data_IF_486238735041
#
_entry.id   IF_486238735041
#
_cell.length_a   1.000
_cell.length_b   1.000
_cell.length_c   1.000
_cell.angle_alpha   90.00
_cell.angle_beta   90.00
_cell.angle_gamma   90.00
#
_symmetry.space_group_name_H-M   'P 1'
#
loop_
_entity.id
_entity.type
_entity.pdbx_description
1 polymer ?
#
# COMPACT_ATOMS: atom_id res chain seq x y z
N UNK A 1 7.03 -47.86 24.83
CA UNK A 1 5.48 -48.27 25.00
C UNK A 1 4.46 -46.84 24.70
N UNK A 2 2.81 -47.38 23.93
CA UNK A 2 2.45 -45.73 23.78
C UNK A 2 1.21 -45.86 24.42
N UNK A 3 0.47 -45.19 25.04
CA UNK A 3 -0.72 -45.09 25.56
C UNK A 3 -1.49 -44.06 25.00
N UNK A 4 -2.48 -44.89 24.82
CA UNK A 4 -4.01 -43.95 24.37
C UNK A 4 -4.83 -43.61 25.39
N UNK A 5 -5.22 -41.88 25.45
CA UNK A 5 -6.80 -41.66 26.60
C UNK A 5 -7.48 -40.59 26.15
N UNK A 6 -8.73 -40.72 25.86
CA UNK A 6 -9.30 -39.80 25.89
C UNK A 6 -8.79 -38.14 25.89
N UNK A 7 -8.63 -37.34 25.05
CA UNK A 7 -7.85 -35.67 24.94
C UNK A 7 -8.96 -34.96 26.10
N UNK A 8 -8.14 -34.30 27.04
CA UNK A 8 -9.22 -33.17 28.40
C UNK A 8 -9.19 -32.13 27.33
N UNK A 9 -8.65 -31.94 26.59
CA UNK A 9 -8.39 -30.52 25.62
C UNK A 9 -8.23 -30.90 24.44
N UNK A 10 -8.38 -29.81 23.20
CA UNK A 10 -8.71 -29.20 21.78
C UNK A 10 -7.16 -29.69 21.28
N UNK A 11 -6.76 -30.94 21.06
CA UNK A 11 -5.25 -31.07 20.18
C UNK A 11 -5.38 -30.36 19.18
N UNK A 12 -4.44 -29.50 19.17
CA UNK A 12 -4.11 -28.58 17.32
C UNK A 12 -3.24 -29.56 16.92
N UNK A 13 -3.29 -29.50 15.49
CA UNK A 13 -2.75 -30.45 14.37
C UNK A 13 -3.43 -31.82 14.67
N UNK A 14 -4.51 -32.19 15.37
CA UNK A 14 -4.96 -33.44 15.29
C UNK A 14 -6.06 -33.32 14.95
N UNK A 15 -7.32 -34.27 14.41
CA UNK A 15 -8.71 -34.55 14.20
C UNK A 15 -8.90 -35.76 15.00
N UNK A 16 -8.28 -35.94 15.89
CA UNK A 16 -8.42 -36.90 17.10
C UNK A 16 -8.83 -36.86 18.38
N UNK A 17 -9.44 -37.47 18.90
CA UNK A 17 -10.33 -37.29 20.81
C UNK A 17 -9.43 -37.62 21.45
N UNK A 18 -8.02 -38.48 20.66
CA UNK A 18 -7.42 -39.73 21.55
C UNK A 18 -6.09 -38.74 21.55
N UNK A 19 -5.57 -38.29 22.78
CA UNK A 19 -4.13 -38.15 23.22
C UNK A 19 -3.40 -39.30 23.40
N UNK A 20 -1.90 -39.18 23.34
CA UNK A 20 -1.03 -40.39 23.08
C UNK A 20 0.43 -40.18 23.88
N UNK A 21 0.70 -40.21 24.55
CA UNK A 21 1.63 -40.38 25.55
C UNK A 21 2.76 -41.85 24.81
N UNK A 22 4.14 -41.19 25.12
CA UNK A 22 4.99 -41.76 24.70
C UNK A 22 6.07 -42.29 26.15
N UNK A 23 6.50 -43.58 26.01
CA UNK A 23 6.81 -44.02 27.10
C UNK A 23 8.55 -45.02 26.47
N UNK A 24 9.72 -44.61 26.75
CA UNK A 24 11.01 -45.39 26.88
C UNK A 24 10.68 -46.34 28.24
N UNK A 25 10.97 -47.30 27.91
CA UNK A 25 11.33 -48.42 28.86
C UNK A 25 12.75 -49.38 29.24
N UNK A 26 13.52 -49.07 29.70
CA UNK A 26 14.44 -49.69 30.45
C UNK A 26 14.55 -51.28 30.25
N UNK A 27 15.25 -51.95 29.07
CA UNK A 27 14.60 -53.24 28.66
C UNK A 27 16.62 -53.83 28.90
N UNK A 28 16.45 -55.05 29.91
CA UNK A 28 17.68 -55.29 30.33
C UNK A 28 17.73 -56.54 29.44
N UNK A 29 18.63 -56.82 28.47
CA UNK A 29 19.33 -57.69 27.67
C UNK A 29 19.26 -59.26 28.36
N UNK A 30 18.76 -60.19 28.38
CA UNK A 30 18.67 -61.40 29.00
C UNK A 30 18.86 -62.53 27.16
N UNK A 31 19.67 -63.09 26.54
CA UNK A 31 19.99 -63.57 25.90
C UNK A 31 18.86 -64.92 25.45
N UNK A 32 18.22 -64.26 24.34
CA UNK A 32 16.90 -64.80 23.63
C UNK A 32 15.79 -64.19 24.11
N UNK A 33 15.39 -63.77 25.08
CA UNK A 33 14.21 -63.19 25.33
C UNK A 33 14.03 -61.86 25.82
N UNK A 34 13.38 -60.41 24.98
CA UNK A 34 13.31 -59.46 25.51
C UNK A 34 12.11 -59.38 26.45
N UNK A 35 12.22 -59.33 27.23
CA UNK A 35 11.04 -59.38 28.64
C UNK A 35 11.14 -58.32 29.30
N UNK A 36 10.08 -57.49 29.45
CA UNK A 36 10.18 -56.44 30.51
C UNK A 36 9.53 -56.89 32.15
N UNK A 37 10.80 -56.09 32.73
CA UNK A 37 10.36 -57.00 34.18
C UNK A 37 9.83 -55.41 35.21
N UNK A 38 9.18 -56.61 35.89
CA UNK A 38 8.38 -55.39 36.45
C UNK A 38 9.21 -54.49 37.76
N UNK A 39 10.21 -53.93 37.48
CA UNK A 39 11.50 -53.54 37.86
C UNK A 39 12.08 -52.45 37.24
N UNK A 40 11.24 -52.00 35.62
CA UNK A 40 11.96 -51.48 34.78
C UNK A 40 11.56 -50.37 34.91
N UNK A 41 12.67 -49.06 34.77
CA UNK A 41 12.81 -48.03 34.49
C UNK A 41 11.63 -47.98 33.63
N UNK A 42 10.70 -46.92 33.85
CA UNK A 42 9.71 -45.80 32.26
C UNK A 42 10.31 -44.83 32.83
N UNK A 43 10.59 -44.09 31.64
CA UNK A 43 10.82 -42.59 31.14
C UNK A 43 9.61 -42.00 30.48
N UNK A 44 8.89 -40.96 30.65
CA UNK A 44 8.14 -40.55 29.60
C UNK A 44 9.04 -39.77 28.98
N UNK A 45 8.81 -39.84 27.57
CA UNK A 45 8.78 -39.09 26.68
C UNK A 45 7.77 -37.97 25.69
N UNK A 46 8.23 -36.76 25.84
CA UNK A 46 7.64 -35.28 25.26
C UNK A 46 7.69 -35.49 23.98
N UNK A 47 6.80 -35.73 23.13
CA UNK A 47 6.43 -35.54 22.26
C UNK A 47 6.69 -33.89 21.60
N UNK A 48 7.16 -33.87 20.72
CA UNK A 48 7.62 -32.76 19.62
C UNK A 48 7.16 -32.84 18.75
N UNK A 49 6.20 -31.84 18.07
CA UNK A 49 5.73 -31.43 16.81
C UNK A 49 6.78 -30.77 16.19
N UNK A 50 7.10 -30.90 14.91
CA UNK A 50 7.47 -30.60 13.55
C UNK A 50 7.28 -28.96 13.65
N UNK A 51 8.23 -28.07 13.22
CA UNK A 51 7.81 -26.65 13.09
C UNK A 51 6.93 -26.53 11.28
N UNK A 52 5.76 -26.54 10.99
CA UNK A 52 5.05 -26.16 10.21
C UNK A 52 4.12 -25.12 9.76
N UNK A 53 3.86 -24.66 8.55
CA UNK A 53 3.44 -23.40 8.67
C UNK A 53 1.42 -23.91 8.69
N UNK A 54 1.26 -25.30 8.39
CA UNK A 54 -0.01 -25.61 9.12
C UNK A 54 -0.60 -25.37 10.60
N UNK A 55 0.49 -25.71 11.38
CA UNK A 55 0.33 -26.01 12.56
C UNK A 55 0.44 -24.30 13.11
N UNK A 56 1.18 -23.29 12.63
CA UNK A 56 1.08 -22.10 12.92
C UNK A 56 0.25 -21.58 12.55
N UNK A 57 -0.76 -21.95 11.19
CA UNK A 57 -2.10 -21.35 10.94
C UNK A 57 -3.29 -21.30 12.01
N UNK A 58 -3.15 -22.63 12.58
CA UNK A 58 -3.97 -23.47 13.27
C UNK A 58 -4.08 -22.48 15.07
N UNK A 59 -2.40 -22.18 15.47
CA UNK A 59 -2.28 -21.51 16.19
C UNK A 59 -2.24 -20.29 16.24
N UNK A 60 -2.43 -19.45 15.36
CA UNK A 60 -2.68 -18.19 15.07
C UNK A 60 -4.56 -17.57 14.68
N UNK A 61 -5.25 -18.93 14.55
CA UNK A 61 -6.61 -19.07 14.26
C UNK A 61 -6.82 -18.60 12.24
N UNK A 62 -5.91 -18.97 11.59
CA UNK A 62 -5.30 -18.77 10.18
C UNK A 62 -6.45 -19.81 9.77
N UNK A 63 -7.74 -19.38 9.56
CA UNK A 63 -8.22 -20.94 8.94
C UNK A 63 -7.88 -21.12 6.74
N UNK A 64 -7.82 -20.25 6.02
CA UNK A 64 -7.02 -20.59 5.16
C UNK A 64 -6.44 -19.47 4.06
N UNK A 65 -5.56 -19.95 3.73
CA UNK A 65 -4.76 -19.14 2.70
C UNK A 65 -5.48 -18.80 1.23
N UNK A 66 -6.17 -17.82 0.48
CA UNK A 66 -6.51 -17.55 -0.64
C UNK A 66 -5.81 -16.83 -1.78
N UNK A 67 -4.77 -16.01 -1.21
CA UNK A 67 -3.55 -15.46 -2.05
C UNK A 67 -2.51 -16.33 -2.10
N UNK A 68 -1.89 -16.52 -2.99
CA UNK A 68 -0.67 -17.28 -3.34
C UNK A 68 0.53 -16.45 -3.88
N UNK A 69 1.35 -16.79 -4.15
CA UNK A 69 2.79 -15.88 -5.26
C UNK A 69 2.38 -14.26 -4.39
N UNK A 70 2.84 -14.24 -3.25
CA UNK A 70 3.08 -12.95 -2.58
C UNK A 70 4.17 -12.97 -2.92
N UNK A 71 4.78 -11.34 -3.34
CA UNK A 71 5.72 -10.61 -3.18
C UNK A 71 6.03 -9.68 -1.98
N UNK A 72 7.16 -9.77 -1.83
CA UNK A 72 7.71 -8.78 -0.41
C UNK A 72 8.62 -7.99 -1.52
N UNK A 73 8.55 -6.75 -1.74
CA UNK A 73 9.59 -5.99 -1.77
C UNK A 73 9.80 -4.96 -0.55
N UNK A 74 11.60 -4.52 -0.32
CA UNK A 74 11.95 -4.19 0.14
C UNK A 74 11.76 -4.95 2.12
N UNK A 75 12.94 -5.54 2.22
CA UNK A 75 12.71 -6.56 3.31
C UNK A 75 13.65 -5.70 4.83
N UNK A 76 13.81 -4.17 4.76
CA UNK A 76 14.10 -3.05 5.89
C UNK A 76 13.34 -3.20 6.79
N UNK A 77 13.35 -2.54 7.65
CA UNK A 77 12.83 -2.27 9.02
C UNK A 77 11.39 -2.80 9.13
N UNK A 78 10.42 -2.23 8.35
CA UNK A 78 9.08 -2.45 8.34
C UNK A 78 8.85 -3.70 7.68
N UNK A 79 9.48 -3.87 6.42
CA UNK A 79 8.82 -4.98 5.45
C UNK A 79 9.50 -6.44 6.30
N UNK A 80 10.80 -6.09 7.17
CA UNK A 80 11.09 -7.85 7.53
C UNK A 80 10.00 -7.92 8.49
N UNK A 81 9.32 -7.15 9.85
CA UNK A 81 8.88 -7.34 10.34
C UNK A 81 7.56 -7.54 10.38
N UNK A 82 6.70 -7.11 8.91
CA UNK A 82 5.37 -7.34 8.49
C UNK A 82 5.56 -8.88 7.72
N UNK A 83 6.98 -9.20 7.12
CA UNK A 83 6.95 -11.05 6.70
C UNK A 83 7.29 -11.87 7.76
N UNK A 84 8.02 -10.97 8.76
CA UNK A 84 7.90 -11.98 10.08
C UNK A 84 6.77 -12.51 10.60
N UNK A 85 5.84 -11.51 10.78
CA UNK A 85 4.16 -11.78 11.57
C UNK A 85 3.58 -12.80 10.70
N UNK A 86 3.63 -12.44 8.92
CA UNK A 86 3.07 -13.11 8.51
C UNK A 86 3.24 -14.61 8.04
N UNK A 87 4.22 -15.02 7.97
CA UNK A 87 5.07 -16.01 8.00
C UNK A 87 4.66 -17.16 9.52
N UNK A 88 5.12 -16.45 10.64
CA UNK A 88 4.73 -16.52 12.07
C UNK A 88 3.11 -17.25 11.70
N UNK A 89 2.01 -16.50 11.25
CA UNK A 89 0.45 -16.53 11.02
C UNK A 89 0.61 -18.29 10.22
N UNK A 90 1.66 -18.84 9.82
CA UNK A 90 1.34 -19.50 8.60
C UNK A 90 1.21 -19.79 7.47
N UNK A 91 1.61 -18.28 7.09
CA UNK A 91 1.23 -17.68 5.83
C UNK A 91 3.01 -18.13 4.91
N UNK A 92 2.73 -18.67 3.63
CA UNK A 92 3.72 -19.20 2.78
C UNK A 92 3.50 -18.67 1.23
N UNK A 93 4.61 -19.38 0.30
CA UNK A 93 4.72 -18.76 -0.91
C UNK A 93 5.27 -17.31 -1.60
N UNK A 94 6.13 -17.04 -0.82
CA UNK A 94 6.90 -15.58 -0.98
C UNK A 94 8.11 -15.51 -1.69
N UNK A 95 8.08 -14.62 -2.48
CA UNK A 95 9.17 -14.23 -3.05
C UNK A 95 9.73 -12.64 -2.47
N UNK A 96 11.36 -12.91 -1.95
CA UNK A 96 11.56 -11.48 -1.15
C UNK A 96 12.30 -10.93 -2.14
N UNK A 97 12.03 -9.98 -2.14
CA UNK A 97 13.07 -8.77 -3.08
C UNK A 97 13.93 -7.73 -2.21
N UNK A 98 15.22 -7.29 -1.96
CA UNK A 98 15.54 -6.50 -1.87
C UNK A 98 17.05 -6.94 -2.41
N UNK A 99 17.64 -5.68 -2.94
CA UNK A 99 19.45 -5.48 -3.38
C UNK A 99 20.20 -4.84 -2.32
N UNK A 100 20.21 -4.10 -0.97
CA UNK A 100 20.23 -4.47 0.25
C UNK A 100 21.38 -5.27 0.77
N UNK A 101 22.09 -4.75 1.33
CA UNK A 101 23.64 -5.70 2.20
C UNK A 101 22.78 -4.92 3.72
N UNK A 102 22.61 -6.25 4.78
CA UNK A 102 22.71 -6.15 5.79
C UNK A 102 23.85 -5.19 6.55
N UNK A 103 23.94 -3.97 7.49
CA UNK A 103 24.98 -3.43 8.15
C UNK A 103 24.88 -3.63 9.75
N UNK A 104 26.10 -3.45 10.45
CA UNK A 104 25.56 -3.79 12.07
C UNK A 104 24.53 -2.36 12.35
N UNK A 105 24.18 -1.57 11.60
CA UNK A 105 23.45 -0.66 12.02
C UNK A 105 21.87 -1.04 11.60
N UNK A 106 21.76 -1.78 11.09
CA UNK A 106 20.22 -2.75 11.03
C UNK A 106 19.87 -3.36 11.81
N UNK A 107 20.83 -3.80 12.84
CA UNK A 107 20.36 -4.36 13.93
C UNK A 107 19.18 -3.91 14.59
N UNK A 108 19.27 -2.36 14.70
CA UNK A 108 18.96 -1.35 15.86
C UNK A 108 17.20 -1.56 15.76
N UNK A 109 16.74 -1.86 14.16
CA UNK A 109 15.39 -1.88 13.42
C UNK A 109 14.93 -2.78 13.13
N UNK A 110 15.51 -3.72 12.34
CA UNK A 110 15.18 -5.09 11.50
C UNK A 110 14.96 -6.37 12.77
N UNK A 111 13.90 -6.88 12.20
CA UNK A 111 13.37 -8.05 12.24
C UNK A 111 14.38 -8.92 12.75
N UNK A 112 14.94 -9.24 12.01
CA UNK A 112 16.46 -9.89 11.95
C UNK A 112 17.85 -9.41 12.60
N UNK A 113 18.39 -10.11 13.73
CA UNK A 113 20.11 -9.14 14.44
C UNK A 113 21.30 -10.27 14.09
N UNK A 114 22.11 -9.70 14.06
CA UNK A 114 23.46 -10.56 13.14
C UNK A 114 23.72 -10.45 11.77
N UNK A 115 24.58 -11.60 10.99
CA UNK A 115 24.37 -11.54 9.72
C UNK A 115 24.56 -10.60 8.86
N UNK A 116 25.82 -9.54 9.30
CA UNK A 116 25.99 -8.47 9.16
C UNK A 116 26.95 -9.42 7.44
N UNK A 117 27.26 -7.77 6.36
CA UNK A 117 27.32 -8.38 5.31
C UNK A 117 27.02 -9.43 4.60
N UNK A 118 25.51 -10.38 4.57
CA UNK A 118 24.58 -10.65 3.85
C UNK A 118 23.40 -9.94 3.10
N UNK A 119 23.55 -10.06 1.96
CA UNK A 119 22.13 -9.29 1.66
C UNK A 119 20.65 -9.45 1.85
N UNK A 120 19.81 -8.47 2.62
CA UNK A 120 18.68 -8.50 3.26
C UNK A 120 17.49 -9.51 3.17
N UNK A 121 17.23 -9.24 1.25
CA UNK A 121 16.17 -10.63 1.39
C UNK A 121 16.96 -11.67 1.61
N UNK A 122 18.11 -12.46 1.67
CA UNK A 122 18.64 -14.06 1.79
C UNK A 122 18.64 -13.93 3.31
N UNK A 123 18.86 -12.90 4.33
CA UNK A 123 19.06 -13.11 5.70
C UNK A 123 17.63 -13.11 6.52
N UNK A 124 16.52 -12.69 5.53
CA UNK A 124 15.21 -12.75 6.00
C UNK A 124 14.51 -14.35 5.61
N UNK A 125 15.50 -15.09 4.60
CA UNK A 125 15.44 -16.08 3.46
C UNK A 125 15.66 -17.43 5.07
N UNK A 126 16.47 -17.57 5.38
CA UNK A 126 16.97 -18.27 6.33
C UNK A 126 16.54 -18.15 7.55
N UNK A 127 15.74 -16.72 7.94
CA UNK A 127 15.13 -17.19 8.93
C UNK A 127 13.20 -17.42 8.69
N UNK A 128 13.08 -17.41 7.65
CA UNK A 128 11.77 -18.17 7.37
C UNK A 128 11.92 -19.80 7.55
N UNK A 129 13.08 -20.12 6.61
CA UNK A 129 13.45 -21.61 6.44
C UNK A 129 13.53 -22.20 7.86
N UNK A 130 14.13 -21.47 9.14
CA UNK A 130 14.22 -21.74 10.19
C UNK A 130 12.86 -22.03 10.94
N UNK A 131 11.65 -21.78 10.89
CA UNK A 131 10.10 -21.77 10.95
C UNK A 131 9.40 -22.87 9.65
N UNK A 132 9.86 -23.36 8.95
CA UNK A 132 9.36 -24.38 7.84
C UNK A 132 8.97 -23.71 6.70
N UNK A 133 9.04 -22.14 6.68
CA UNK A 133 8.38 -21.47 5.92
C UNK A 133 9.70 -21.58 4.41
N UNK A 134 9.24 -21.48 3.22
CA UNK A 134 10.27 -21.84 2.28
C UNK A 134 9.87 -20.06 1.33
N UNK A 135 11.33 -19.74 0.92
CA UNK A 135 10.51 -18.80 0.04
C UNK A 135 12.07 -18.37 -1.28
N UNK A 136 11.43 -17.55 -2.32
CA UNK A 136 12.43 -17.12 -2.95
C UNK A 136 12.69 -16.05 -2.99
N UNK A 137 14.47 -15.57 -3.52
CA UNK A 137 15.06 -14.61 -3.11
C UNK A 137 15.26 -13.89 -4.30
N UNK A 138 15.20 -12.39 -4.68
CA UNK A 138 15.75 -11.55 -5.54
C UNK A 138 16.33 -11.04 -4.98
N UNK A 139 17.51 -10.66 -5.54
CA UNK A 139 18.51 -9.74 -4.76
C UNK A 139 19.10 -8.35 -5.64
N UNK A 140 18.38 -7.96 -6.36
CA UNK A 140 18.27 -7.19 -7.71
C UNK A 140 17.43 -5.90 -7.09
N UNK A 141 17.39 -4.77 -8.01
CA UNK A 141 16.07 -3.85 -8.14
C UNK A 141 14.81 -4.85 -8.86
N UNK A 142 14.27 -3.97 -7.83
CA UNK A 142 12.75 -4.45 -8.54
C UNK A 142 12.72 -3.82 -9.71
N UNK A 143 12.71 -2.78 -10.31
CA UNK A 143 12.83 -2.24 -11.61
C UNK A 143 13.49 -2.88 -12.69
N UNK A 144 14.05 -3.56 -11.85
CA UNK A 144 15.03 -4.22 -13.35
C UNK A 144 14.99 -5.43 -13.29
N UNK A 145 13.31 -6.33 -12.88
CA UNK A 145 13.23 -7.33 -12.54
C UNK A 145 11.60 -7.41 -12.68
N UNK A 146 10.79 -6.95 -13.79
CA UNK A 146 9.48 -6.41 -13.70
C UNK A 146 9.06 -8.15 -13.84
N UNK A 147 9.70 -8.80 -15.16
CA UNK A 147 9.32 -9.88 -15.41
C UNK A 147 8.84 -10.82 -14.45
N UNK A 148 9.60 -10.89 -13.02
CA UNK A 148 9.61 -12.02 -12.00
C UNK A 148 8.43 -11.62 -10.93
N UNK A 149 7.41 -10.39 -11.39
CA UNK A 149 6.46 -10.32 -10.34
C UNK A 149 5.33 -10.35 -10.89
N UNK A 150 5.08 -10.08 -12.64
CA UNK A 150 4.01 -9.51 -13.57
C UNK A 150 2.63 -10.77 -13.06
N UNK A 151 3.02 -11.92 -12.23
CA UNK A 151 2.23 -12.91 -12.61
C UNK A 151 1.91 -13.26 -10.82
N UNK A 152 2.36 -12.34 -9.66
CA UNK A 152 2.03 -12.25 -8.35
C UNK A 152 0.50 -12.11 -7.91
N UNK A 153 0.10 -12.70 -7.33
CA UNK A 153 -1.49 -12.57 -7.10
C UNK A 153 -1.27 -11.63 -5.91
N UNK A 154 -0.41 -11.32 -4.98
CA UNK A 154 -0.38 -9.54 -4.07
C UNK A 154 1.22 -9.10 -4.15
N UNK A 155 1.36 -7.59 -4.01
CA UNK A 155 2.59 -7.32 -3.97
C UNK A 155 2.07 -6.33 -2.85
N UNK A 156 3.61 -6.66 -1.97
CA UNK A 156 3.51 -5.65 -0.78
C UNK A 156 5.10 -4.77 -0.79
N UNK A 157 4.69 -3.88 -0.62
CA UNK A 157 6.08 -2.78 -1.22
C UNK A 157 5.83 -2.17 -0.01
N UNK A 158 7.62 -2.13 0.80
CA UNK A 158 7.74 -1.71 2.10
C UNK A 158 9.05 -0.66 1.89
N UNK A 159 9.38 -0.22 0.88
CA UNK A 159 10.21 0.24 0.40
C UNK A 159 10.63 1.75 0.94
N UNK A 160 9.60 2.42 0.86
CA UNK A 160 9.10 3.83 0.94
C UNK A 160 10.02 5.05 0.00
N UNK A 161 10.07 4.48 -0.91
CA UNK A 161 11.00 4.57 -2.45
C UNK A 161 9.80 5.10 -3.53
N UNK A 162 9.75 6.49 -3.57
CA UNK A 162 9.04 7.06 -4.86
C UNK A 162 9.20 6.66 -6.25
N UNK A 163 10.74 5.90 -6.42
CA UNK A 163 10.95 5.37 -7.70
C UNK A 163 10.60 4.09 -8.02
N UNK A 164 10.39 2.96 -6.84
CA UNK A 164 9.73 2.16 -6.83
C UNK A 164 8.60 1.92 -6.76
N UNK A 165 7.56 2.97 -6.28
CA UNK A 165 6.34 3.22 -6.34
C UNK A 165 5.53 3.49 -8.00
N UNK A 166 6.50 4.67 -8.07
CA UNK A 166 6.21 4.97 -9.76
C UNK A 166 6.40 3.94 -10.66
N UNK A 167 7.20 2.81 -10.68
CA UNK A 167 7.56 1.56 -11.28
C UNK A 167 6.20 0.71 -10.84
N UNK A 168 5.84 0.45 -10.13
CA UNK A 168 5.24 -0.26 -9.56
C UNK A 168 3.50 -0.42 -10.57
N UNK A 169 3.66 1.38 -10.28
CA UNK A 169 2.27 1.71 -11.08
C UNK A 169 2.25 1.75 -12.44
N UNK A 170 3.36 1.35 -13.08
CA UNK A 170 3.33 1.44 -14.37
C UNK A 170 3.25 -0.18 -15.32
N UNK A 171 3.75 -0.74 -13.77
CA UNK A 171 3.90 -2.24 -14.21
C UNK A 171 2.40 -2.73 -14.64
N UNK A 172 2.70 -4.01 -15.43
CA UNK A 172 1.80 -4.81 -15.90
C UNK A 172 1.91 -5.74 -14.89
N UNK A 173 0.40 -5.88 -13.78
CA UNK A 173 0.65 -6.97 -12.83
C UNK A 173 -0.56 -7.34 -12.53
N UNK A 174 -0.62 -8.82 -12.60
CA UNK A 174 -1.95 -9.76 -12.54
C UNK A 174 -3.08 -9.23 -11.10
N UNK A 175 -1.99 -9.24 -9.99
CA UNK A 175 -2.00 -9.22 -8.78
C UNK A 175 -3.08 -7.46 -7.97
N UNK A 176 -3.35 -7.61 -7.04
CA UNK A 176 -2.89 -6.18 -6.36
C UNK A 176 -1.58 -5.68 -5.79
N UNK A 177 -1.61 -4.68 -5.78
CA UNK A 177 -0.12 -3.75 -4.84
C UNK A 177 -0.86 -3.22 -3.15
N UNK A 178 0.01 -3.83 -2.39
CA UNK A 178 -0.41 -2.80 -0.92
C UNK A 178 1.05 -2.73 -1.07
N UNK A 179 1.05 -0.99 -0.45
CA UNK A 179 2.24 0.34 -0.32
C UNK A 179 1.88 0.22 1.10
N UNK A 180 3.08 0.16 1.81
CA UNK A 180 2.93 0.63 3.56
C UNK A 180 4.82 1.47 3.86
N UNK A 181 4.08 2.44 4.10
CA UNK A 181 5.35 3.87 4.73
C UNK A 181 4.87 4.45 5.81
N UNK A 182 5.95 4.83 6.41
CA UNK A 182 5.61 5.54 7.67
C UNK A 182 6.43 7.17 7.34
N UNK A 183 6.04 7.89 8.12
CA UNK A 183 6.43 9.36 8.19
C UNK A 183 6.07 9.77 9.74
N UNK A 184 6.68 11.08 9.57
CA UNK A 184 6.97 11.92 11.44
C UNK A 184 7.34 10.53 11.71
N UNK A 185 8.89 10.66 12.21
CA UNK A 185 9.76 9.57 12.85
C UNK A 185 8.71 8.20 13.12
N UNK A 186 7.72 7.79 12.21
CA UNK A 186 7.08 6.37 12.38
C UNK A 186 5.67 7.22 13.73
N UNK A 187 5.01 7.78 13.84
CA UNK A 187 4.07 8.08 14.19
C UNK A 187 3.14 8.50 13.70
N UNK A 188 3.03 8.07 12.38
CA UNK A 188 2.24 8.44 11.06
C UNK A 188 2.61 7.08 10.05
N UNK A 189 1.54 6.09 10.27
CA UNK A 189 1.77 4.64 9.77
C UNK A 189 0.84 5.00 8.24
N UNK A 190 1.05 4.57 7.30
CA UNK A 190 0.20 4.90 5.93
C UNK A 190 0.03 3.55 4.78
N UNK A 191 -0.89 3.07 4.81
CA UNK A 191 -1.29 1.65 4.11
C UNK A 191 -2.25 2.17 2.98
N UNK A 192 -1.36 1.95 1.92
CA UNK A 192 -2.82 1.74 0.87
C UNK A 192 -2.91 0.55 -0.26
N UNK A 193 -4.16 0.07 0.11
CA UNK A 193 -4.37 -1.31 -1.07
C UNK A 193 -4.90 -1.05 -2.33
N UNK A 194 -4.36 -1.29 -3.41
CA UNK A 194 -5.63 -1.16 -4.49
C UNK A 194 -6.61 -1.90 -4.49
N UNK A 195 -7.45 -1.95 -5.53
CA UNK A 195 -8.81 -2.81 -5.58
C UNK A 195 -7.92 -3.91 -6.30
N UNK A 196 -8.74 -4.86 -6.67
CA UNK A 196 -8.63 -6.27 -7.07
C UNK A 196 -8.22 -5.75 -8.73
N UNK A 197 -8.77 -4.79 -9.70
CA UNK A 197 -8.95 -4.28 -10.80
C UNK A 197 -7.85 -3.14 -10.83
N UNK A 198 -7.20 -2.71 -9.60
CA UNK A 198 -6.10 -1.84 -10.05
C UNK A 198 -7.00 -0.45 -10.50
N UNK A 199 -7.78 -0.39 -9.89
CA UNK A 199 -8.71 0.96 -9.83
C UNK A 199 -9.55 1.22 -8.98
N UNK A 200 -9.15 1.82 -7.52
CA UNK A 200 -7.93 2.71 -7.98
C UNK A 200 -6.75 1.84 -7.31
N UNK A 201 -5.35 2.53 -8.37
CA UNK A 201 -4.16 2.52 -8.11
C UNK A 201 -3.30 3.22 -6.93
N UNK A 202 -2.38 2.68 -6.73
CA UNK A 202 -1.28 3.43 -5.62
C UNK A 202 -1.26 4.81 -5.73
N UNK A 203 -1.31 5.36 -7.06
CA UNK A 203 -0.75 6.54 -7.13
C UNK A 203 -2.52 7.31 -6.73
N UNK A 204 -3.27 6.86 -7.18
CA UNK A 204 -4.92 7.21 -7.24
C UNK A 204 -4.72 7.92 -5.94
N UNK A 205 -4.19 6.44 -4.97
CA UNK A 205 -4.95 6.38 -3.82
C UNK A 205 -4.03 7.61 -2.54
N UNK A 206 -2.74 7.67 -3.42
CA UNK A 206 -1.86 8.95 -2.67
C UNK A 206 -2.43 9.56 -2.98
N UNK A 207 -3.29 10.42 -4.41
CA UNK A 207 -3.66 11.87 -4.25
C UNK A 207 -4.90 11.75 -3.77
N UNK A 208 -5.81 11.05 -3.08
CA UNK A 208 -6.75 11.21 -2.23
C UNK A 208 -6.13 11.51 -0.61
N UNK A 209 -4.90 10.83 -0.22
CA UNK A 209 -4.35 11.36 0.68
C UNK A 209 -4.18 12.93 1.15
N UNK A 210 -3.85 13.56 -0.53
CA UNK A 210 -3.36 14.89 -0.76
C UNK A 210 -4.01 15.50 -0.69
N UNK A 211 -5.60 15.31 -1.06
CA UNK A 211 -6.84 15.60 -1.09
C UNK A 211 -7.50 15.92 0.05
N UNK A 212 -7.35 14.73 1.36
CA UNK A 212 -7.60 15.53 2.93
C UNK A 212 -6.81 15.69 3.22
N UNK A 213 -5.84 15.62 2.92
CA UNK A 213 -4.72 17.16 3.58
C UNK A 213 -5.65 18.88 3.44
N UNK A 214 -5.97 18.83 2.61
CA UNK A 214 -6.69 20.47 2.29
C UNK A 214 -7.75 20.34 3.50
N UNK A 215 -8.69 19.39 3.96
CA UNK A 215 -9.57 19.64 5.02
C UNK A 215 -9.24 18.94 6.36
N UNK A 216 -8.16 18.65 6.86
CA UNK A 216 -7.75 17.75 7.51
C UNK A 216 -5.97 18.52 7.97
N UNK A 217 -5.85 19.29 9.41
CA UNK A 217 -4.83 19.74 9.73
C UNK A 217 -4.42 19.19 10.18
N UNK A 218 -4.14 18.19 11.19
CA UNK A 218 -3.87 17.38 11.83
C UNK A 218 -2.99 16.29 10.94
N UNK A 219 -3.47 15.94 9.72
CA UNK A 219 -3.06 15.05 9.12
C UNK A 219 -1.89 16.20 8.13
N UNK A 220 -2.21 16.83 7.66
CA UNK A 220 -0.78 17.71 7.23
C UNK A 220 0.57 17.91 7.98
N UNK A 221 0.23 18.07 9.52
CA UNK A 221 1.10 18.28 10.18
C UNK A 221 2.08 17.17 10.30
N UNK A 222 1.12 16.19 10.24
CA UNK A 222 1.63 14.60 10.11
C UNK A 222 2.20 14.46 8.97
N UNK A 223 2.04 14.47 7.77
CA UNK A 223 2.46 13.86 6.90
C UNK A 223 3.57 14.72 6.43
N UNK A 224 3.25 16.21 6.33
CA UNK A 224 4.42 16.94 5.91
C UNK A 224 5.54 17.21 7.21
N UNK A 225 5.19 16.66 8.53
CA UNK A 225 6.31 16.94 9.20
C UNK A 225 7.93 17.22 9.04
N UNK A 226 8.62 17.93 9.28
CA UNK A 226 10.15 17.86 8.86
C UNK A 226 10.54 17.49 9.88
N UNK A 227 10.11 16.66 10.86
CA UNK A 227 10.77 16.01 11.83
C UNK A 227 11.29 14.47 11.26
N UNK A 228 11.41 14.35 9.83
CA UNK A 228 12.04 13.12 9.27
C UNK A 228 13.33 13.34 9.47
N UNK A 229 13.97 13.26 10.81
CA UNK A 229 15.31 13.50 10.71
C UNK A 229 15.97 12.20 10.00
N UNK A 230 17.13 12.55 9.37
CA UNK A 230 17.45 11.25 8.55
C UNK A 230 19.11 11.51 9.37
N UNK A 231 19.84 10.50 9.61
CA UNK A 231 21.26 11.04 9.82
C UNK A 231 22.19 9.85 9.23
N UNK A 232 23.47 10.33 9.40
CA UNK A 232 24.28 9.21 8.32
C UNK A 232 25.19 8.61 9.76
N UNK A 233 25.32 7.41 9.67
CA UNK A 233 26.19 6.49 10.64
C UNK A 233 27.00 6.04 9.84
N UNK A 234 28.37 6.98 9.63
CA UNK A 234 29.64 6.34 8.90
C UNK A 234 29.55 6.79 7.33
N UNK A 235 30.09 6.83 6.43
CA UNK A 235 30.31 6.86 4.86
C UNK A 235 29.83 5.66 4.09
N UNK A 236 29.17 6.56 2.99
CA UNK A 236 28.60 5.39 1.97
C UNK A 236 27.14 5.37 1.87
N UNK A 237 26.80 4.97 0.80
CA UNK A 237 25.34 4.85 0.26
C UNK A 237 24.31 3.82 1.48
N UNK A 238 24.81 3.36 2.05
CA UNK A 238 24.05 2.36 3.02
C UNK A 238 24.42 2.97 4.47
N UNK A 239 24.62 3.78 4.74
CA UNK A 239 24.88 4.76 6.04
C UNK A 239 23.31 5.82 6.85
N UNK A 240 22.36 6.16 5.50
CA UNK A 240 21.55 6.90 5.91
C UNK A 240 20.37 6.15 6.65
N UNK A 241 19.67 6.41 7.80
CA UNK A 241 19.29 5.95 8.77
C UNK A 241 18.21 7.13 9.14
N UNK A 242 16.53 6.43 9.53
CA UNK A 242 15.58 7.41 9.97
C UNK A 242 15.89 7.04 11.47
N UNK A 243 15.81 8.32 12.10
CA UNK A 243 15.89 8.75 13.93
C UNK A 243 14.39 7.78 14.37
N UNK A 244 14.23 7.09 14.58
CA UNK A 244 13.01 6.25 15.59
C UNK A 244 12.79 5.02 16.32
N UNK A 245 12.42 5.28 17.13
CA UNK A 245 12.44 3.95 18.16
C UNK A 245 11.88 2.68 17.28
N UNK A 246 12.33 1.80 17.56
CA UNK A 246 11.96 0.00 16.88
C UNK A 246 10.32 -0.08 17.41
N UNK A 247 10.32 -0.25 18.88
CA UNK A 247 8.95 -0.10 19.16
C UNK A 247 7.54 0.26 18.22
N UNK A 248 7.82 1.72 17.96
CA UNK A 248 7.21 2.38 16.97
C UNK A 248 6.95 1.64 15.67
N UNK A 249 8.13 1.06 14.92
CA UNK A 249 7.83 0.61 13.92
C UNK A 249 7.07 -1.06 13.65
N UNK A 250 7.45 -1.90 15.01
CA UNK A 250 6.54 -2.76 15.79
C UNK A 250 5.34 -2.73 15.85
N UNK A 251 4.52 -1.81 16.62
CA UNK A 251 3.36 -1.50 16.41
C UNK A 251 2.53 -1.01 14.96
N UNK A 252 3.34 -0.18 14.35
CA UNK A 252 3.14 0.01 12.98
C UNK A 252 2.84 -1.55 12.10
N UNK A 253 3.91 -2.22 12.26
CA UNK A 253 4.04 -3.45 11.52
C UNK A 253 2.67 -4.50 11.93
N UNK A 254 2.83 -4.55 13.27
CA UNK A 254 2.10 -5.47 13.38
C UNK A 254 0.22 -5.49 13.32
N UNK A 255 0.00 -3.96 13.10
CA UNK A 255 -1.59 -3.26 12.93
C UNK A 255 -1.43 -3.68 10.99
N UNK A 256 -0.30 -3.57 10.69
CA UNK A 256 -0.35 -3.81 8.96
C UNK A 256 -0.40 -5.32 8.71
N UNK A 257 0.31 -5.82 9.28
CA UNK A 257 0.56 -7.20 9.26
C UNK A 257 -1.24 -8.21 9.57
N UNK A 258 -1.70 -7.22 10.79
CA UNK A 258 -2.55 -8.23 10.72
C UNK A 258 -3.79 -7.93 9.50
N UNK A 259 -4.07 -6.68 9.40
CA UNK A 259 -4.78 -6.16 8.04
C UNK A 259 -4.57 -6.84 6.32
N UNK A 260 -3.01 -7.32 6.51
CA UNK A 260 -2.53 -8.21 5.01
C UNK A 260 -3.03 -9.61 4.96
N UNK A 261 -2.75 -10.21 6.23
CA UNK A 261 -3.52 -11.29 6.90
C UNK A 261 -4.84 -11.65 6.60
N UNK A 262 -5.38 -10.24 6.67
CA UNK A 262 -7.08 -10.58 6.60
C UNK A 262 -6.84 -10.11 4.94
N UNK A 263 -6.31 -9.67 4.54
CA UNK A 263 -6.66 -9.70 2.60
C UNK A 263 -6.00 -11.60 2.21
N UNK A 264 -5.44 -11.77 2.76
CA UNK A 264 -4.55 -13.30 2.68
C UNK A 264 -5.17 -14.21 2.44
N UNK A 265 -6.44 -14.22 3.80
CA UNK A 265 -7.39 -15.29 3.76
C UNK A 265 -8.47 -15.11 2.86
N UNK A 266 -9.04 -13.93 2.77
CA UNK A 266 -10.56 -13.64 2.38
C UNK A 266 -10.75 -12.77 0.81
N UNK A 267 -9.70 -12.54 -0.14
CA UNK A 267 -9.56 -11.84 -0.91
C UNK A 267 -9.32 -9.92 -0.88
N UNK A 268 -8.85 -9.56 -1.79
CA UNK A 268 -8.90 -7.65 -1.68
C UNK A 268 -10.22 -7.59 -2.44
N UNK A 269 -10.96 -6.68 -1.95
CA UNK A 269 -12.19 -6.08 -2.43
C UNK A 269 -12.02 -5.41 -3.88
N UNK A 270 -13.41 -5.38 -4.28
CA UNK A 270 -13.18 -4.22 -5.56
C UNK A 270 -13.08 -3.01 -5.39
N UNK A 271 -12.83 -2.25 -4.07
CA UNK A 271 -12.54 -0.84 -3.93
C UNK A 271 -11.01 -0.76 -3.21
N UNK A 272 -10.49 0.31 -2.87
CA UNK A 272 -9.08 0.42 -2.63
C UNK A 272 -9.42 0.82 -1.79
N UNK A 273 -8.91 0.78 -0.49
CA UNK A 273 -8.49 0.94 0.93
C UNK A 273 -7.47 1.98 0.83
N UNK A 274 -7.61 3.07 1.88
CA UNK A 274 -6.45 3.89 2.73
C UNK A 274 -6.58 3.61 3.70
N UNK A 275 -5.79 3.29 4.67
CA UNK A 275 -5.45 3.21 5.73
C UNK A 275 -4.35 3.73 6.84
N UNK A 276 -4.47 4.69 7.83
CA UNK A 276 -4.07 6.06 8.36
C UNK A 276 -4.08 5.66 9.61
N UNK A 277 -2.69 5.18 10.46
CA UNK A 277 -2.54 4.81 11.89
C UNK A 277 -1.36 5.66 12.65
N UNK A 278 -2.30 6.98 13.21
CA UNK A 278 -1.44 7.15 14.12
C UNK A 278 -0.98 6.55 15.42
N UNK A 279 0.21 7.11 16.08
CA UNK A 279 0.19 6.82 17.20
C UNK A 279 0.26 7.41 18.41
N UNK A 280 -0.46 7.10 19.43
CA UNK A 280 -0.41 8.06 20.47
C UNK A 280 0.68 8.79 21.27
N UNK A 281 0.82 10.50 21.94
CA UNK A 281 2.33 10.85 22.22
C UNK A 281 3.00 10.01 23.04
N UNK A 282 2.31 9.19 24.20
CA UNK A 282 2.67 8.17 24.75
C UNK A 282 3.23 6.71 24.31
N UNK A 283 3.36 6.78 22.73
CA UNK A 283 4.01 5.43 22.39
C UNK A 283 3.20 4.17 22.48
N UNK A 284 2.00 4.18 23.42
CA UNK A 284 1.62 2.97 24.02
C UNK A 284 0.21 2.57 22.94
N UNK A 285 -0.28 3.40 22.20
CA UNK A 285 -1.23 2.82 20.76
C UNK A 285 -1.35 3.25 20.11
N UNK A 286 -1.21 2.23 18.46
CA UNK A 286 -1.79 2.76 17.38
C UNK A 286 -3.20 3.39 17.04
N UNK A 287 -4.09 4.59 16.05
CA UNK A 287 -5.01 4.38 16.37
C UNK A 287 -5.15 4.14 14.39
N UNK A 288 -5.86 3.49 14.28
CA UNK A 288 -6.31 3.34 12.88
C UNK A 288 -7.59 3.87 12.09
N UNK A 289 -7.43 4.93 11.34
CA UNK A 289 -8.38 5.49 10.62
C UNK A 289 -8.66 4.90 9.07
N UNK A 290 -9.84 4.32 8.81
CA UNK A 290 -10.42 4.13 7.30
C UNK A 290 -10.31 5.36 6.90
N UNK A 291 -10.31 5.93 5.57
CA UNK A 291 -10.27 6.90 4.74
C UNK A 291 -10.81 6.56 3.42
N UNK A 292 -11.93 7.61 3.29
CA UNK A 292 -12.90 7.00 1.52
C UNK A 292 -12.22 7.47 0.17
N UNK A 293 -11.80 6.05 -0.24
CA UNK A 293 -11.21 6.22 -1.82
C UNK A 293 -12.41 5.99 -2.54
N UNK A 294 -11.86 6.40 -4.22
CA UNK A 294 -12.96 6.59 -4.84
C UNK A 294 -12.47 5.71 -6.25
N UNK A 295 -13.17 4.86 -6.84
CA UNK A 295 -12.70 4.69 -8.38
C UNK A 295 -12.13 5.94 -9.63
N UNK A 296 -11.67 6.03 -10.19
CA UNK A 296 -11.21 6.87 -11.15
C UNK A 296 -11.95 6.61 -12.57
N UNK A 297 -12.22 7.32 -13.82
CA UNK A 297 -12.93 7.87 -14.68
C UNK A 297 -11.09 8.28 -15.75
N UNK A 298 -11.08 6.85 -16.68
CA UNK A 298 -10.04 6.78 -17.19
C UNK A 298 -10.23 7.27 -19.13
N UNK A 299 -9.29 8.85 -18.84
CA UNK A 299 -9.01 9.20 -20.29
C UNK A 299 -7.27 9.19 -20.66
N UNK A 300 -7.61 7.75 -21.48
CA UNK A 300 -6.11 7.03 -21.98
C UNK A 300 -5.41 8.03 -22.63
N UNK A 301 -4.08 8.52 -22.92
CA UNK A 301 -3.55 9.22 -23.84
C UNK A 301 -3.57 8.81 -25.14
N UNK A 302 -3.44 9.33 -26.10
CA UNK A 302 -4.11 9.42 -27.29
C UNK A 302 -2.86 9.27 -28.18
N UNK A 303 -1.82 9.62 -27.59
CA UNK A 303 -0.25 9.15 -28.28
C UNK A 303 0.71 9.38 -27.03
N UNK A 304 1.89 9.01 -27.13
CA UNK A 304 3.07 8.96 -26.30
C UNK A 304 3.42 10.48 -25.45
N UNK A 305 3.05 11.37 -26.30
CA UNK A 305 3.13 12.85 -25.94
C UNK A 305 2.23 13.40 -25.01
N UNK A 306 1.38 12.42 -24.51
CA UNK A 306 0.62 13.10 -24.06
C UNK A 306 0.13 12.46 -22.69
N UNK A 307 -0.16 13.30 -21.51
CA UNK A 307 -0.65 12.42 -20.07
C UNK A 307 -1.82 11.63 -20.39
N UNK A 308 -1.77 10.42 -19.51
CA UNK A 308 -3.09 9.98 -18.85
C UNK A 308 -3.93 11.32 -18.03
N UNK A 309 -5.09 10.93 -18.28
CA UNK A 309 -6.30 11.83 -17.35
C UNK A 309 -6.78 10.42 -16.29
N UNK A 310 -6.62 11.26 -15.55
CA UNK A 310 -7.57 10.29 -13.84
C UNK A 310 -8.49 11.32 -13.59
N UNK A 311 -9.92 10.74 -13.50
CA UNK A 311 -10.73 11.71 -12.73
C UNK A 311 -11.39 11.10 -11.11
N UNK A 312 -11.60 11.25 -10.65
CA UNK A 312 -12.01 10.70 -9.70
C UNK A 312 -14.07 10.68 -9.32
N UNK A 313 -14.11 9.71 -9.68
CA UNK A 313 -15.80 10.13 -9.67
C UNK A 313 -16.48 10.79 -8.66
N UNK A 314 -15.89 11.28 -7.73
CA UNK A 314 -16.54 12.14 -7.10
C UNK A 314 -16.56 13.59 -7.44
N UNK A 315 -15.47 13.83 -8.54
CA UNK A 315 -15.35 15.07 -9.58
C UNK A 315 -16.90 15.14 -10.56
N UNK A 316 -16.86 13.78 -11.20
CA UNK A 316 -17.27 13.74 -11.85
C UNK A 316 -19.05 13.87 -11.72
N UNK A 317 -19.54 12.96 -10.10
CA UNK A 317 -20.69 13.59 -9.64
C UNK A 317 -20.73 14.82 -9.30
N UNK A 318 -19.72 15.96 -8.79
CA UNK A 318 -19.77 16.83 -8.51
C UNK A 318 -19.88 17.80 -10.21
N UNK A 319 -19.23 17.48 -11.05
CA UNK A 319 -19.53 18.24 -12.50
C UNK A 319 -21.03 18.34 -12.66
N UNK A 320 -21.59 16.99 -12.79
CA UNK A 320 -23.05 16.52 -13.14
C UNK A 320 -23.83 17.24 -11.95
N UNK A 321 -24.15 17.71 -11.33
CA UNK A 321 -24.77 18.37 -10.20
C UNK A 321 -24.64 19.37 -10.56
N UNK A 322 -23.32 20.15 -10.32
CA UNK A 322 -23.27 21.72 -11.26
C UNK A 322 -23.99 22.00 -12.17
N UNK A 323 -23.79 21.07 -13.88
CA UNK A 323 -24.05 21.22 -14.61
C UNK A 323 -25.84 21.26 -14.82
N UNK A 324 -26.17 20.05 -13.94
CA UNK A 324 -27.53 20.06 -14.00
C UNK A 324 -28.09 21.18 -12.86
N UNK A 325 -27.69 21.83 -12.17
CA UNK A 325 -28.08 23.23 -11.63
C UNK A 325 -28.07 24.78 -12.15
N UNK A 326 -27.26 24.02 -12.83
CA UNK A 326 -27.08 25.74 -14.15
C UNK A 326 -27.85 25.76 -15.22
N UNK A 327 -27.94 24.53 -15.83
CA UNK A 327 -29.09 23.97 -17.12
C UNK A 327 -30.22 24.99 -17.14
N UNK A 328 -30.37 25.69 -18.09
CA UNK A 328 -29.99 25.85 -19.87
C UNK A 328 -28.22 26.69 -19.47
N UNK A 329 -27.82 27.04 -18.82
CA UNK A 329 -26.79 28.07 -18.94
C UNK A 329 -25.35 26.95 -18.93
N UNK A 330 -24.18 26.81 -20.18
CA UNK A 330 -23.17 26.62 -19.58
C UNK A 330 -22.30 26.62 -17.77
N UNK A 331 -21.60 26.04 -17.05
CA UNK A 331 -21.07 26.33 -15.93
C UNK A 331 -20.00 25.38 -16.17
N UNK A 332 -18.83 26.30 -14.99
CA UNK A 332 -17.57 24.99 -14.96
C UNK A 332 -16.75 25.78 -13.92
N UNK A 333 -15.52 25.51 -13.98
CA UNK A 333 -14.62 26.38 -12.73
C UNK A 333 -13.34 25.23 -12.94
N UNK A 334 -12.53 25.55 -12.36
CA UNK A 334 -10.94 25.28 -12.11
C UNK A 334 -10.77 23.64 -12.04
N UNK A 335 -10.11 22.74 -12.53
CA UNK A 335 -9.39 21.43 -11.67
C UNK A 335 -8.61 21.39 -11.06
N UNK A 336 -8.23 20.98 -10.13
CA UNK A 336 -7.03 20.59 -8.90
C UNK A 336 -7.02 18.89 -9.04
N UNK A 337 -5.37 19.29 -8.60
CA UNK A 337 -5.24 17.77 -8.09
C UNK A 337 -3.62 17.59 -8.95
N UNK A 338 -2.97 16.36 -9.09
CA UNK A 338 -1.93 15.87 -9.07
C UNK A 338 -1.50 15.61 -10.42
N UNK A 339 -0.03 16.03 -11.00
CA UNK A 339 0.57 15.93 -12.04
C UNK A 339 1.81 15.02 -11.58
N UNK A 340 1.50 13.65 -12.45
CA UNK A 340 3.21 13.13 -12.07
C UNK A 340 3.82 13.19 -13.30
N UNK A 341 4.74 13.44 -13.45
CA UNK A 341 5.79 13.81 -14.69
C UNK A 341 6.27 12.05 -15.05
N UNK A 342 6.98 11.76 -14.10
CA UNK A 342 7.10 10.15 -14.15
C UNK A 342 6.42 9.44 -14.79
N UNK A 343 5.13 9.17 -14.55
CA UNK A 343 4.04 8.20 -14.37
C UNK A 343 2.91 8.87 -15.84
N UNK A 344 2.99 10.12 -15.97
CA UNK A 344 2.51 10.91 -17.12
C UNK A 344 1.18 11.29 -16.84
N UNK A 345 0.96 11.09 -15.58
CA UNK A 345 -0.49 11.02 -15.57
C UNK A 345 -1.27 12.67 -14.82
N UNK A 346 -2.42 12.56 -15.15
CA UNK A 346 -3.23 14.43 -14.45
C UNK A 346 -4.14 13.76 -13.80
N UNK A 347 -3.97 13.62 -12.74
CA UNK A 347 -5.10 13.30 -11.65
C UNK A 347 -6.02 14.43 -11.14
N UNK A 348 -7.49 13.98 -11.54
CA UNK A 348 -7.84 15.32 -11.09
C UNK A 348 -8.51 14.93 -9.87
N UNK A 349 -8.54 15.83 -8.45
CA UNK A 349 -9.04 15.20 -7.36
C UNK A 349 -10.43 15.96 -6.95
N UNK A 350 -10.15 17.68 -7.27
CA UNK A 350 -11.01 18.16 -6.95
C UNK A 350 -11.60 19.21 -7.68
N UNK A 351 -12.54 20.23 -7.54
CA UNK A 351 -13.19 21.14 -8.00
C UNK A 351 -13.02 22.77 -7.88
N UNK A 352 -12.21 23.79 -7.79
CA UNK A 352 -12.70 25.22 -7.50
C UNK A 352 -13.94 25.74 -8.13
N UNK A 353 -14.67 25.97 -7.43
CA UNK A 353 -15.74 26.67 -8.64
C UNK A 353 -15.56 28.17 -9.14
N UNK A 354 -16.29 28.39 -9.56
CA UNK A 354 -16.26 29.50 -10.48
C UNK A 354 -16.41 30.66 -9.67
N UNK A 355 -15.42 31.84 -9.79
CA UNK A 355 -15.43 33.07 -9.43
C UNK A 355 -16.89 33.81 -9.51
N UNK A 356 -17.81 34.86 -8.90
CA UNK A 356 -18.66 35.83 -8.88
C UNK A 356 -18.60 36.58 -10.04
N UNK A 357 -17.63 37.22 -10.84
CA UNK A 357 -17.21 37.58 -12.25
C UNK A 357 -16.84 36.46 -13.28
N UNK A 358 -17.54 35.43 -13.03
CA UNK A 358 -17.62 34.46 -14.33
C UNK A 358 -18.86 35.02 -14.82
N UNK A 359 -18.92 34.79 -16.09
CA UNK A 359 -19.84 35.19 -17.28
C UNK A 359 -20.30 33.58 -18.25
N UNK A 360 -21.92 33.35 -18.04
CA UNK A 360 -22.31 32.18 -18.43
C UNK A 360 -23.62 32.15 -18.91
N UNK A 361 -23.89 31.16 -20.32
CA UNK A 361 -25.04 31.45 -20.69
C UNK A 361 -25.42 30.46 -21.82
N UNK A 362 -26.33 30.23 -22.21
CA UNK A 362 -26.44 28.66 -23.01
C UNK A 362 -25.31 27.98 -24.03
N UNK A 363 -24.56 28.64 -24.64
CA UNK A 363 -23.28 28.82 -25.45
C UNK A 363 -22.30 29.44 -25.24
N UNK A 364 -22.19 30.04 -23.72
CA UNK A 364 -20.63 30.77 -23.80
C UNK A 364 -20.48 30.32 -22.23
N UNK A 365 -19.31 30.07 -21.52
CA UNK A 365 -18.70 30.24 -20.50
C UNK A 365 -17.42 30.75 -20.48
N UNK A 366 -17.43 31.78 -19.63
CA UNK A 366 -16.06 32.74 -19.48
C UNK A 366 -16.04 32.74 -17.53
N UNK A 367 -14.56 32.07 -17.64
CA UNK A 367 -14.64 31.62 -16.33
C UNK A 367 -13.67 33.12 -15.25
N UNK A 368 -14.29 33.65 -14.83
CA UNK A 368 -14.27 34.76 -13.44
C UNK A 368 -12.68 34.73 -13.11
N UNK A 369 -12.18 35.64 -12.87
CA UNK A 369 -10.45 35.81 -12.29
C UNK A 369 -10.37 36.02 -10.86
N UNK A 370 -11.18 37.11 -10.36
CA UNK A 370 -11.79 37.41 -8.67
C UNK A 370 -11.57 36.11 -7.81
N UNK A 371 -9.93 36.60 -7.04
CA UNK A 371 -9.87 35.52 -6.14
C UNK A 371 -9.29 34.49 -6.15
N UNK A 372 -9.28 33.82 -7.45
CA UNK A 372 -8.86 32.53 -8.04
C UNK A 372 -7.52 32.18 -8.02
N UNK A 373 -6.55 33.40 -7.98
CA UNK A 373 -5.39 32.96 -7.44
C UNK A 373 -5.23 32.50 -6.11
N UNK A 374 -5.55 33.36 -5.52
CA UNK A 374 -5.50 33.14 -3.86
C UNK A 374 -5.58 31.98 -3.41
N UNK A 375 -7.38 31.34 -3.97
CA UNK A 375 -7.87 29.71 -3.98
C UNK A 375 -6.31 28.65 -4.05
N UNK A 376 -6.07 29.04 -5.56
CA UNK A 376 -5.17 28.22 -5.62
C UNK A 376 -3.95 28.19 -4.85
N UNK A 377 -3.09 29.04 -4.86
CA UNK A 377 -2.00 29.45 -4.12
C UNK A 377 -2.25 28.66 -2.50
N UNK A 378 -3.75 28.75 -1.74
CA UNK A 378 -3.60 28.02 -0.68
C UNK A 378 -3.93 26.63 -0.59
N UNK A 379 -4.09 26.15 -1.62
CA UNK A 379 -4.33 24.51 -2.06
C UNK A 379 -3.28 24.24 -2.23
N UNK A 380 -1.68 25.21 -2.77
CA UNK A 380 -0.52 24.77 -3.30
C UNK A 380 0.03 24.89 -1.96
N UNK A 381 0.10 25.72 -1.41
CA UNK A 381 0.44 26.00 -0.22
C UNK A 381 0.42 24.64 0.87
N UNK A 382 -0.75 24.15 1.25
CA UNK A 382 -1.17 23.54 1.95
C UNK A 382 -1.06 21.74 2.07
N UNK A 383 -0.55 22.04 0.41
CA UNK A 383 0.04 20.59 0.31
C UNK A 383 1.45 20.54 -0.65
N UNK A 384 2.03 21.19 -0.37
CA UNK A 384 3.67 21.69 -0.22
C UNK A 384 3.77 21.47 -1.98
N UNK A 385 2.93 21.87 -2.67
CA UNK A 385 2.73 21.85 -4.26
C UNK A 385 2.38 20.35 -5.14
N UNK A 386 1.81 19.51 -4.20
CA UNK A 386 1.33 18.23 -4.51
C UNK A 386 0.17 18.03 -5.33
N UNK A 387 -0.80 19.07 -4.22
CA UNK A 387 -2.04 19.24 -5.00
C UNK A 387 -1.83 20.48 -5.85
N UNK A 388 -2.16 21.20 -7.22
CA UNK A 388 -2.33 22.26 -7.41
C UNK A 388 -2.93 22.25 -9.05
N UNK A 389 -3.28 23.52 -10.11
CA UNK A 389 -3.88 23.79 -10.69
C UNK A 389 -3.27 22.52 -12.06
N UNK A 390 -4.71 22.05 -12.50
CA UNK A 390 -4.41 21.24 -13.65
C UNK A 390 -5.21 21.68 -15.26
N UNK A 391 -5.94 23.18 -15.38
CA UNK A 391 -6.77 23.48 -15.91
C UNK A 391 -8.07 23.74 -15.68
N UNK A 392 -9.19 24.07 -16.36
CA UNK A 392 -10.78 24.36 -16.44
C UNK A 392 -11.39 23.37 -16.94
N UNK A 393 -12.21 23.50 -16.51
CA UNK A 393 -13.53 22.47 -16.94
C UNK A 393 -14.55 23.58 -17.24
N UNK A 394 -15.59 22.99 -18.03
CA UNK A 394 -17.07 23.80 -18.31
C UNK A 394 -17.85 22.62 -18.87
N UNK A 395 -19.48 22.82 -18.83
CA UNK A 395 -20.72 21.85 -19.11
C UNK A 395 -21.29 22.27 -20.17
N UNK A 396 -21.52 20.97 -21.22
CA UNK A 396 -22.36 21.52 -22.47
C UNK A 396 -23.12 20.76 -21.90
N UNK A 397 -24.49 21.26 -20.88
CA UNK A 397 -25.99 21.25 -20.45
C UNK A 397 -26.41 20.25 -22.19
N UNK A 398 -26.78 20.12 -23.05
CA UNK A 398 -27.54 19.63 -24.05
C UNK A 398 -26.24 18.71 -25.33
N UNK A 399 -25.17 18.34 -24.70
CA UNK A 399 -24.23 17.33 -25.17
C UNK A 399 -23.14 18.36 -26.59
N UNK A 400 -22.93 17.81 -27.25
CA UNK A 400 -22.13 18.03 -28.46
C UNK A 400 -20.35 18.19 -27.98
N UNK A 401 -19.85 18.45 -29.09
CA UNK A 401 -18.34 17.84 -29.07
C UNK A 401 -17.74 19.46 -28.38
N UNK A 402 -16.15 19.65 -28.10
CA UNK A 402 -15.41 20.71 -28.00
C UNK A 402 -15.50 21.29 -29.34
N UNK A 403 -15.67 22.68 -28.97
CA UNK A 403 -15.95 24.16 -29.99
C UNK A 403 -14.62 24.57 -30.54
N UNK A 404 -14.15 25.43 -31.50
CA UNK A 404 -13.40 25.79 -31.77
C UNK A 404 -13.32 26.90 -30.64
N UNK A 405 -13.76 27.61 -29.69
CA UNK A 405 -13.22 28.57 -28.87
C UNK A 405 -12.60 28.01 -27.51
N UNK A 406 -13.00 26.37 -27.36
CA UNK A 406 -13.02 25.51 -26.73
C UNK A 406 -11.35 25.22 -26.53
N UNK A 407 -10.94 24.75 -27.98
CA UNK A 407 -9.75 24.63 -28.36
C UNK A 407 -8.61 25.70 -28.47
N UNK A 408 -9.30 26.79 -28.53
CA UNK A 408 -8.05 28.15 -28.57
C UNK A 408 -8.08 28.65 -27.22
N UNK A 409 -8.99 28.05 -26.15
CA UNK A 409 -9.15 28.42 -24.34
C UNK A 409 -8.14 27.34 -24.23
N UNK A 410 -8.04 26.34 -24.01
CA UNK A 410 -6.83 24.87 -24.28
C UNK A 410 -5.68 25.76 -24.41
N UNK A 411 -5.52 25.85 -25.64
CA UNK A 411 -4.07 26.70 -26.64
C UNK A 411 -3.47 27.77 -25.53
N UNK A 412 -4.21 28.37 -25.38
CA UNK A 412 -4.36 29.81 -24.65
C UNK A 412 -3.42 29.75 -22.88
N UNK A 413 -4.11 28.34 -22.13
CA UNK A 413 -4.23 28.56 -21.03
C UNK A 413 -2.45 27.13 -20.87
N UNK A 414 -2.56 26.75 -22.29
CA UNK A 414 -1.08 25.79 -22.37
C UNK A 414 -0.02 26.68 -22.17
N UNK A 415 0.08 27.96 -23.12
CA UNK A 415 1.28 29.36 -23.70
C UNK A 415 1.07 29.76 -22.37
N UNK A 416 0.54 30.39 -21.58
CA UNK A 416 0.12 30.91 -19.96
C UNK A 416 0.87 29.76 -19.19
N UNK A 417 1.00 28.45 -19.37
CA UNK A 417 1.66 27.60 -18.17
C UNK A 417 2.85 26.95 -18.75
N UNK A 418 3.46 28.19 -19.50
CA UNK A 418 5.05 27.89 -20.60
C UNK A 418 5.26 26.49 -20.60
N UNK A 419 3.78 25.85 -21.27
CA UNK A 419 3.29 24.06 -21.91
C UNK A 419 3.85 23.19 -21.13
N UNK A 420 3.55 23.23 -19.40
CA UNK A 420 3.24 22.30 -18.48
C UNK A 420 1.60 21.65 -18.89
N UNK A 421 1.84 20.64 -18.39
CA UNK A 421 0.65 19.62 -18.77
C UNK A 421 -0.51 20.31 -18.17
N UNK A 422 -1.43 20.24 -18.90
CA UNK A 422 -2.66 21.00 -18.58
C UNK A 422 -3.68 20.42 -19.18
N UNK A 423 -4.75 20.41 -18.49
CA UNK A 423 -6.38 19.57 -19.29
C UNK A 423 -7.88 20.68 -19.00
N UNK A 424 -7.97 20.43 -20.26
CA UNK A 424 -9.34 21.01 -20.13
C UNK A 424 -10.11 20.63 -20.07
N UNK A 425 -11.73 19.88 -20.00
CA UNK A 425 -12.74 18.99 -19.92
C UNK A 425 -13.87 19.81 -20.12
N UNK A 426 -15.08 18.90 -20.92
CA UNK A 426 -16.23 19.48 -20.92
C UNK A 426 -16.84 18.16 -20.28
N UNK A 427 -17.49 18.35 -19.52
CA UNK A 427 -18.70 17.49 -19.00
C UNK A 427 -19.99 17.33 -19.94
N UNK A 428 -20.44 16.37 -20.49
CA UNK A 428 -21.65 16.24 -20.49
C UNK A 428 -22.57 15.03 -20.33
N UNK A 429 -24.20 15.10 -20.96
CA UNK A 429 -24.71 14.06 -20.80
C UNK A 429 -24.37 12.54 -21.42
N UNK A 430 -23.30 13.10 -22.31
CA UNK A 430 -22.82 11.36 -22.60
C UNK A 430 -21.80 11.20 -22.67
N UNK A 431 -20.84 11.79 -21.27
CA UNK A 431 -19.49 11.67 -20.94
C UNK A 431 -18.73 12.65 -20.67
N UNK A 432 -17.35 12.42 -20.16
CA UNK A 432 -16.40 14.04 -20.48
C UNK A 432 -15.51 13.43 -21.93
N UNK A 433 -15.14 14.94 -22.15
CA UNK A 433 -14.54 15.24 -23.06
C UNK A 433 -13.00 15.95 -22.49
N UNK A 434 -12.17 15.31 -23.27
CA UNK A 434 -10.87 16.34 -23.52
C UNK A 434 -10.78 17.05 -24.51
N UNK A 435 -10.59 18.61 -24.11
CA UNK A 435 -10.14 19.30 -25.29
C UNK A 435 -8.54 19.30 -26.17
#
# INVERSE_FOLDING_TARGET
MIIHTPAKLKLINSNSSIESFFFAIDIKEQKHNQKIHQKSKVFMLSGINDCEPHLYRQMSGVKKQVINNIVQIGVGSLGSKINLHLARNGIVDYTLVDNDIFFPHNNARHAMFGGFFNNKANFQQLALMSIGVKSKVIKKDIRNCANKITNSDLIIDSTASLSVRNFLTKTMINGSIIHTSLYNNSKLAIMLTESANRNPRIDDLMCSIYQYCLTDDDLVASFFSEQNIRASIGQGCGSLTTICPDSRISLCASGMSSKIQYYISNGISDNGEILIGNISDDDMSINWKQFKCYNVYILSARNDDEFEVRIFESVIKKMKNISEKYTPDEYGGVLIGNISFINRTITVTSLIDAPKDTKSSKYLFILGKKGLTNKIKKVENKTNGLITYLGTWHSHPFGGSASKTDQNTNYKILILRDYEPTVCLIWTPEGIIRV
#
